data_IF_193945877771
#
_entry.id   IF_193945877771
#
_cell.length_a   1.000
_cell.length_b   1.000
_cell.length_c   1.000
_cell.angle_alpha   90.00
_cell.angle_beta   90.00
_cell.angle_gamma   90.00
#
_symmetry.space_group_name_H-M   'P 1'
#
loop_
_entity.id
_entity.type
_entity.pdbx_description
1 polymer ?
#
# COMPACT_ATOMS: atom_id res chain seq x y z
N UNK A 1 3.29 3.90 -44.16
CA UNK A 1 3.31 4.17 -42.42
C UNK A 1 1.94 3.65 -41.99
N UNK A 2 2.01 2.41 -40.94
CA UNK A 2 1.03 2.26 -40.24
C UNK A 2 0.82 2.74 -38.97
N UNK A 3 -0.18 3.75 -38.72
CA UNK A 3 -0.58 4.78 -37.45
C UNK A 3 -1.15 3.55 -36.54
N UNK A 4 -0.84 3.08 -35.61
CA UNK A 4 -0.81 2.08 -34.24
C UNK A 4 -1.48 2.74 -33.82
N UNK A 5 -2.72 3.05 -33.32
CA UNK A 5 -4.00 3.96 -32.32
C UNK A 5 -3.33 3.12 -31.35
N UNK A 6 -2.50 3.64 -30.09
CA UNK A 6 -2.65 3.28 -29.00
C UNK A 6 -4.11 3.38 -28.70
N UNK A 7 -4.97 1.94 -27.57
CA UNK A 7 -5.98 1.90 -26.95
C UNK A 7 -5.90 2.90 -25.93
N UNK A 8 -6.72 4.02 -25.60
CA UNK A 8 -7.22 5.14 -24.83
C UNK A 8 -7.63 4.28 -24.10
N UNK A 9 -7.61 3.70 -22.91
CA UNK A 9 -8.51 3.00 -21.55
C UNK A 9 -8.10 4.34 -20.34
N UNK A 10 -8.41 5.22 -20.95
CA UNK A 10 -9.07 6.16 -19.77
C UNK A 10 -10.27 6.35 -19.15
N UNK A 11 -10.76 4.60 -18.50
CA UNK A 11 -11.23 4.60 -17.59
C UNK A 11 -11.80 4.78 -16.40
N UNK A 12 -12.54 5.38 -16.15
CA UNK A 12 -12.45 6.32 -14.71
C UNK A 12 -12.42 4.91 -13.72
N UNK A 13 -11.37 4.78 -12.96
CA UNK A 13 -11.35 4.22 -11.69
C UNK A 13 -12.24 3.76 -10.86
N UNK A 14 -12.70 2.38 -10.11
CA UNK A 14 -13.77 2.34 -9.39
C UNK A 14 -14.09 3.21 -8.43
N UNK A 15 -13.26 3.86 -7.75
CA UNK A 15 -13.56 5.22 -6.44
C UNK A 15 -14.62 6.42 -7.76
N UNK A 16 -14.70 6.67 -8.63
CA UNK A 16 -15.65 7.42 -9.64
C UNK A 16 -16.75 6.42 -9.33
N UNK A 17 -16.96 5.33 -9.87
CA UNK A 17 -17.87 4.15 -9.85
C UNK A 17 -18.91 4.31 -8.31
N UNK A 18 -18.00 4.51 -7.01
CA UNK A 18 -18.11 4.43 -5.94
C UNK A 18 -18.09 5.73 -5.34
N UNK A 19 -18.23 6.59 -6.08
CA UNK A 19 -18.77 8.20 -5.63
C UNK A 19 -18.37 9.01 -4.20
N UNK A 20 -17.26 8.10 -3.60
CA UNK A 20 -16.80 8.86 -2.34
C UNK A 20 -15.38 8.21 -2.23
N UNK A 21 -14.67 9.62 -1.96
CA UNK A 21 -13.36 9.75 -1.97
C UNK A 21 -13.32 9.37 -0.29
N UNK A 22 -12.61 8.63 0.32
CA UNK A 22 -12.25 8.09 1.37
C UNK A 22 -11.79 9.40 2.37
N UNK A 23 -12.50 10.66 2.23
CA UNK A 23 -11.50 11.67 3.15
C UNK A 23 -12.56 12.21 4.36
N UNK A 24 -11.37 12.11 5.71
CA UNK A 24 -12.63 12.82 6.50
C UNK A 24 -12.26 14.27 6.87
N UNK A 25 -13.52 14.98 7.48
CA UNK A 25 -13.98 15.88 8.19
C UNK A 25 -12.65 16.98 7.51
N UNK A 26 -11.99 17.84 6.82
CA UNK A 26 -11.14 18.96 7.00
C UNK A 26 -10.05 18.53 6.03
N UNK A 27 -9.94 17.35 5.30
CA UNK A 27 -9.36 16.83 4.04
C UNK A 27 -9.74 16.96 2.84
N UNK A 28 -8.66 17.64 1.94
CA UNK A 28 -9.21 18.01 0.73
C UNK A 28 -9.13 16.44 -0.31
N UNK A 29 -10.61 16.16 -0.57
CA UNK A 29 -10.95 15.44 -1.66
C UNK A 29 -10.12 15.63 -2.81
N UNK A 30 -10.26 16.80 -3.46
CA UNK A 30 -9.29 17.03 -4.15
C UNK A 30 -7.64 16.60 -4.22
N UNK A 31 -6.75 16.98 -3.10
CA UNK A 31 -5.69 16.57 -3.04
C UNK A 31 -5.77 14.55 -3.14
N UNK A 32 -6.36 14.17 -2.75
CA UNK A 32 -6.90 12.54 -2.36
C UNK A 32 -6.54 12.30 -3.97
N UNK A 33 -7.77 12.81 -4.53
CA UNK A 33 -7.54 12.49 -6.12
C UNK A 33 -6.62 12.79 -7.29
N UNK A 34 -6.35 13.91 -6.80
CA UNK A 34 -4.62 14.37 -7.42
C UNK A 34 -3.98 13.38 -6.81
N UNK A 35 -3.43 12.87 -6.14
CA UNK A 35 -2.70 11.88 -5.87
C UNK A 35 -3.28 10.19 -6.16
N UNK A 36 -4.25 9.76 -6.11
CA UNK A 36 -4.55 8.69 -7.05
C UNK A 36 -4.68 8.95 -8.12
N UNK A 37 -4.34 10.20 -9.44
CA UNK A 37 -4.01 10.49 -10.21
C UNK A 37 -2.68 9.95 -10.41
N UNK A 38 -1.82 10.85 -9.66
CA UNK A 38 -0.06 10.44 -9.37
C UNK A 38 -0.06 9.09 -9.80
N UNK A 39 -0.49 8.44 -8.61
CA UNK A 39 -0.03 6.98 -8.26
C UNK A 39 -0.61 5.62 -9.30
N UNK A 40 -1.47 5.71 -9.94
CA UNK A 40 -1.82 5.91 -11.43
C UNK A 40 -0.69 5.79 -12.87
N UNK A 41 -0.29 6.98 -13.02
CA UNK A 41 0.89 7.42 -13.66
C UNK A 41 2.19 6.88 -13.13
N UNK A 42 2.59 6.89 -12.40
CA UNK A 42 3.88 6.50 -11.46
C UNK A 42 3.78 4.47 -11.57
N UNK A 43 2.74 4.18 -11.34
CA UNK A 43 2.54 2.99 -11.50
C UNK A 43 2.41 1.90 -12.82
N UNK A 44 2.22 2.87 -14.01
CA UNK A 44 2.15 2.74 -15.34
C UNK A 44 1.29 2.06 -15.60
N UNK A 45 -0.33 1.83 -14.47
CA UNK A 45 -1.58 1.47 -14.86
C UNK A 45 -1.89 2.08 -16.24
N UNK A 46 -1.87 0.88 -16.74
CA UNK A 46 -2.95 0.95 -18.02
C UNK A 46 -4.40 0.21 -18.31
N UNK A 47 -4.29 -1.08 -17.78
CA UNK A 47 -5.31 -1.70 -17.33
C UNK A 47 -6.51 -1.62 -16.17
N UNK A 48 -8.14 -1.46 -16.49
CA UNK A 48 -8.67 -1.20 -15.50
C UNK A 48 -8.38 -1.96 -14.31
N UNK A 49 -8.12 -2.95 -14.16
CA UNK A 49 -7.05 -3.92 -12.87
C UNK A 49 -6.66 -3.36 -12.36
N UNK A 50 -5.71 -3.05 -13.13
CA UNK A 50 -3.85 -2.05 -12.82
C UNK A 50 -4.39 -0.51 -11.85
N UNK A 51 -5.12 0.52 -12.64
CA UNK A 51 -5.58 1.07 -12.17
C UNK A 51 -6.48 1.14 -10.72
N UNK A 52 -7.46 0.21 -10.65
CA UNK A 52 -7.99 -0.13 -9.65
C UNK A 52 -6.85 -0.50 -8.17
N UNK A 53 -6.03 -1.33 -8.43
CA UNK A 53 -5.26 -1.54 -7.85
C UNK A 53 -4.33 -0.45 -7.56
N UNK A 54 -3.97 0.28 -8.37
CA UNK A 54 -3.26 1.70 -8.05
C UNK A 54 -3.65 2.43 -6.77
N UNK A 55 -5.53 2.71 -7.47
CA UNK A 55 -5.97 2.93 -5.92
C UNK A 55 -6.00 2.83 -4.80
N UNK A 56 -6.14 1.08 -4.66
CA UNK A 56 -5.67 0.78 -2.94
C UNK A 56 -4.97 0.81 -2.83
N UNK A 57 -3.78 0.66 -3.74
CA UNK A 57 -2.03 0.94 -3.43
C UNK A 57 -2.24 2.35 -2.69
N UNK A 58 -2.26 2.90 -3.15
CA UNK A 58 -2.69 4.85 -3.05
C UNK A 58 -3.55 4.73 -1.26
N UNK A 59 -4.65 4.01 -1.24
CA UNK A 59 -5.49 4.09 -0.41
C UNK A 59 -4.94 4.00 1.14
N UNK A 60 -4.24 2.73 0.71
CA UNK A 60 -3.32 2.03 1.73
C UNK A 60 -2.25 3.25 2.32
N UNK A 61 -1.49 3.28 1.62
CA UNK A 61 -0.49 4.73 2.22
C UNK A 61 -1.26 5.90 2.59
N UNK A 62 -2.25 6.58 2.38
CA UNK A 62 -3.31 7.27 2.63
C UNK A 62 -3.69 7.00 3.81
N UNK A 63 -4.16 5.89 4.34
CA UNK A 63 -4.66 5.48 5.76
C UNK A 63 -3.42 5.52 6.48
N UNK A 64 -2.28 4.84 6.62
CA UNK A 64 -1.44 5.30 7.10
C UNK A 64 -0.79 6.24 7.19
N UNK A 65 -0.46 7.18 6.38
CA UNK A 65 0.11 8.86 6.80
C UNK A 65 -1.22 8.82 7.55
N UNK A 66 -2.24 8.64 7.99
CA UNK A 66 -3.43 9.41 8.77
C UNK A 66 -3.53 8.92 9.79
N UNK A 67 -2.92 7.31 10.18
CA UNK A 67 -2.93 7.09 11.68
C UNK A 67 -1.66 7.42 12.29
N UNK A 68 -0.39 7.73 11.49
CA UNK A 68 0.55 8.90 11.87
C UNK A 68 0.74 9.60 12.07
N UNK A 69 -0.41 11.06 11.45
CA UNK A 69 -0.50 11.82 12.34
C UNK A 69 -1.57 12.08 13.70
N UNK A 70 -2.24 11.33 13.30
CA UNK A 70 -3.29 10.34 14.04
C UNK A 70 -2.35 10.49 15.54
N UNK A 71 -1.90 9.06 15.85
CA UNK A 71 -0.84 9.25 16.53
C UNK A 71 0.39 10.61 17.12
N UNK A 72 0.53 11.34 16.41
CA UNK A 72 1.21 12.50 16.98
C UNK A 72 0.05 13.35 17.72
N UNK A 73 -1.13 13.35 17.20
CA UNK A 73 -2.12 14.28 17.86
C UNK A 73 -2.48 14.13 19.07
N UNK A 74 -2.98 12.16 19.18
CA UNK A 74 -2.61 11.66 20.22
C UNK A 74 -2.48 11.84 21.44
N UNK A 75 -0.74 12.11 21.06
CA UNK A 75 0.47 12.56 22.33
C UNK A 75 -0.23 13.97 22.51
N UNK A 76 -0.26 14.59 21.30
CA UNK A 76 -0.19 16.38 21.57
C UNK A 76 -1.31 16.58 22.52
N UNK A 77 -2.56 15.44 22.48
CA UNK A 77 -3.59 15.99 23.41
C UNK A 77 -3.10 15.78 24.52
N UNK A 78 -2.43 14.33 24.86
CA UNK A 78 -2.33 13.99 25.96
C UNK A 78 -1.60 14.68 27.09
N UNK A 79 -0.49 15.54 25.90
CA UNK A 79 0.42 16.65 26.45
C UNK A 79 -0.15 17.68 27.18
N UNK A 80 -1.05 18.59 26.71
CA UNK A 80 -1.57 19.27 26.43
C UNK A 80 -2.70 19.49 27.81
N UNK A 81 -3.49 18.01 28.00
CA UNK A 81 -3.81 17.46 28.99
C UNK A 81 -3.81 17.31 30.31
N UNK A 82 -2.29 17.07 30.59
CA UNK A 82 -1.33 17.39 31.47
C UNK A 82 -0.81 18.44 31.81
N UNK A 83 -0.94 19.44 31.02
CA UNK A 83 -0.75 21.12 30.89
C UNK A 83 -1.50 21.65 31.68
N UNK A 84 -2.89 21.26 31.04
CA UNK A 84 -4.20 21.82 31.41
C UNK A 84 -5.43 20.89 31.58
N UNK A 85 -5.20 20.52 32.72
CA UNK A 85 -6.34 19.48 33.20
C UNK A 85 -7.51 20.39 33.26
N UNK A 86 -8.10 20.88 33.87
CA UNK A 86 -9.21 21.70 33.89
C UNK A 86 -10.45 21.35 32.64
N UNK A 87 -11.56 21.26 33.25
CA UNK A 87 -12.25 20.64 32.32
C UNK A 87 -13.53 21.64 32.00
N UNK A 88 -13.54 22.84 32.83
CA UNK A 88 -14.45 23.91 32.75
C UNK A 88 -13.95 24.36 30.80
N UNK A 89 -15.13 24.92 30.41
CA UNK A 89 -15.25 25.78 29.12
C UNK A 89 -13.68 26.59 28.67
N UNK A 90 -13.30 27.40 29.45
CA UNK A 90 -12.37 28.19 29.23
C UNK A 90 -10.81 27.17 29.58
N UNK A 91 -10.56 26.32 30.43
CA UNK A 91 -10.02 25.52 30.42
C UNK A 91 -9.59 24.24 29.22
N UNK A 92 -10.73 24.01 28.45
CA UNK A 92 -10.28 23.30 27.08
C UNK A 92 -9.77 24.65 26.13
N UNK A 93 -10.34 25.48 26.03
CA UNK A 93 -9.84 26.50 25.21
C UNK A 93 -8.45 26.67 25.42
N UNK A 94 -7.63 27.31 26.51
CA UNK A 94 -6.95 26.66 27.04
C UNK A 94 -5.91 25.36 26.30
N UNK A 95 -6.23 24.23 26.65
CA UNK A 95 -5.92 22.96 26.10
C UNK A 95 -5.28 22.91 24.67
N UNK A 96 -6.81 23.57 23.78
CA UNK A 96 -6.76 23.46 22.29
C UNK A 96 -5.55 24.00 21.87
N UNK A 97 -5.17 25.48 22.63
CA UNK A 97 -4.29 26.40 22.10
C UNK A 97 -2.38 25.88 22.34
N UNK A 98 -2.73 25.11 23.64
CA UNK A 98 -1.54 24.15 23.70
C UNK A 98 -1.44 23.18 23.18
N UNK A 99 -2.64 22.02 22.66
CA UNK A 99 -1.98 21.25 21.71
C UNK A 99 -1.77 22.14 20.31
N UNK A 100 -2.36 23.52 19.89
CA UNK A 100 -1.69 23.70 18.63
C UNK A 100 -0.36 23.76 18.74
N UNK A 101 0.04 24.63 19.76
CA UNK A 101 1.33 25.02 19.59
C UNK A 101 2.34 23.61 19.85
N UNK A 102 1.74 22.56 20.55
CA UNK A 102 2.93 21.34 20.68
C UNK A 102 3.03 20.58 19.29
N UNK A 103 2.19 20.87 18.32
CA UNK A 103 1.47 20.39 16.94
C UNK A 103 2.03 20.65 15.76
N UNK A 104 2.60 22.50 16.49
CA UNK A 104 3.61 23.57 15.91
C UNK A 104 4.69 23.57 16.09
N UNK A 105 5.19 22.26 16.97
CA UNK A 105 6.56 22.36 17.35
C UNK A 105 7.52 23.96 17.82
N UNK A 106 6.30 24.60 18.47
CA UNK A 106 6.19 25.52 18.90
C UNK A 106 6.57 25.67 20.19
N UNK A 107 7.79 25.76 20.67
CA UNK A 107 8.11 25.92 22.48
C UNK A 107 8.72 26.91 22.53
N UNK A 108 7.60 27.97 22.71
CA UNK A 108 7.52 29.31 23.20
C UNK A 108 7.84 29.77 24.96
N UNK A 109 8.04 30.58 25.44
CA UNK A 109 8.26 30.99 26.94
C UNK A 109 6.75 31.08 27.30
N UNK A 110 6.00 30.95 26.67
CA UNK A 110 4.51 30.91 27.34
C UNK A 110 4.05 29.63 27.80
N UNK A 111 4.21 28.10 26.85
CA UNK A 111 4.48 26.43 27.08
C UNK A 111 5.38 26.55 28.05
N UNK A 112 6.91 27.14 28.08
CA UNK A 112 7.57 26.70 28.90
C UNK A 112 7.16 27.12 30.48
N UNK A 113 6.49 28.48 30.50
CA UNK A 113 6.04 29.14 31.87
C UNK A 113 4.74 28.02 32.25
N UNK A 114 4.14 27.61 31.46
CA UNK A 114 2.72 26.44 32.09
C UNK A 114 3.35 24.90 32.56
N UNK A 115 4.55 24.77 31.93
CA UNK A 115 5.18 23.56 32.12
C UNK A 115 6.11 23.73 33.51
N UNK A 116 6.48 24.72 33.54
CA UNK A 116 7.47 25.12 34.95
C UNK A 116 6.57 25.15 36.49
N UNK A 117 5.13 25.42 36.29
CA UNK A 117 3.97 25.78 37.14
C UNK A 117 3.46 24.53 37.53
N UNK A 118 3.59 23.46 36.47
CA UNK A 118 3.75 22.35 37.15
C UNK A 118 4.55 21.28 37.29
N UNK A 119 6.10 22.15 37.35
CA UNK A 119 6.90 21.09 37.73
C UNK A 119 7.40 19.79 36.02
N UNK A 120 6.89 20.34 35.69
CA UNK A 120 7.02 19.13 34.61
C UNK A 120 8.40 20.09 33.67
N UNK A 121 9.16 18.70 32.54
CA UNK A 121 10.02 19.13 32.00
C UNK A 121 9.16 18.71 30.78
N UNK A 122 9.62 18.95 29.43
CA UNK A 122 9.28 18.48 27.95
C UNK A 122 9.65 16.67 28.14
N UNK A 123 10.63 16.68 28.63
CA UNK A 123 11.03 14.71 28.74
C UNK A 123 9.95 14.21 29.56
N UNK A 124 9.57 14.53 30.88
CA UNK A 124 8.81 14.24 32.38
C UNK A 124 7.51 14.14 30.84
N UNK A 125 7.13 15.42 30.69
CA UNK A 125 5.99 15.45 30.03
C UNK A 125 5.53 14.65 29.04
N UNK A 126 6.35 14.49 27.65
CA UNK A 126 6.71 13.52 26.97
C UNK A 126 6.43 11.76 27.22
N UNK A 127 7.01 11.88 28.26
CA UNK A 127 6.86 10.06 28.86
C UNK A 127 5.21 9.87 29.87
N UNK A 128 5.01 10.92 30.11
CA UNK A 128 3.91 10.56 31.22
C UNK A 128 2.02 10.88 29.97
N UNK A 129 2.86 11.21 29.05
CA UNK A 129 1.64 11.13 27.99
C UNK A 129 1.91 9.82 27.20
N UNK A 130 3.13 9.64 26.95
CA UNK A 130 2.97 8.14 26.36
C UNK A 130 2.74 7.46 26.94
N UNK A 131 2.84 7.14 28.50
CA UNK A 131 2.49 6.18 29.37
C UNK A 131 0.71 5.74 29.20
N UNK A 132 0.72 7.55 29.28
CA UNK A 132 -1.23 7.65 29.70
C UNK A 132 -2.03 7.37 28.54
N UNK A 133 -1.45 7.50 27.03
CA UNK A 133 -2.04 7.01 25.85
C UNK A 133 -1.47 5.68 24.64
N UNK A 134 -0.62 4.85 25.56
CA UNK A 134 0.01 3.76 25.43
C UNK A 134 -0.91 2.90 24.31
N UNK A 135 -2.11 2.77 25.17
CA UNK A 135 -2.98 1.70 24.57
C UNK A 135 -3.68 2.14 23.38
N UNK A 136 -3.74 3.47 22.96
CA UNK A 136 -4.70 4.19 21.83
C UNK A 136 -3.30 4.27 20.48
N UNK A 137 -1.99 4.11 21.30
CA UNK A 137 -0.97 4.26 19.90
C UNK A 137 -0.81 3.01 19.82
N UNK A 138 -0.60 1.91 20.75
CA UNK A 138 -0.32 0.18 19.75
C UNK A 138 -1.83 -0.17 18.73
N UNK A 139 -3.19 0.30 19.51
CA UNK A 139 -4.20 0.12 18.39
C UNK A 139 -4.10 1.11 17.13
N UNK A 140 -3.35 2.20 17.16
CA UNK A 140 -3.10 2.60 16.06
C UNK A 140 -1.96 2.19 15.16
N UNK A 141 -1.01 1.72 15.79
CA UNK A 141 0.15 0.86 15.29
C UNK A 141 -0.56 -0.72 14.49
N UNK A 142 -1.15 -1.45 15.12
CA UNK A 142 -1.70 -2.38 14.87
C UNK A 142 -2.85 -2.07 13.06
N UNK A 143 -3.04 -0.75 13.26
CA UNK A 143 -4.04 -0.55 12.32
C UNK A 143 -2.86 -0.05 11.07
N UNK A 144 -1.61 0.82 11.30
CA UNK A 144 -0.33 0.78 10.31
C UNK A 144 0.22 -0.27 10.12
N UNK A 145 0.38 -1.78 10.71
CA UNK A 145 0.82 -2.61 10.30
C UNK A 145 -0.23 -3.67 9.25
N UNK A 146 -1.55 -3.18 9.57
CA UNK A 146 -2.71 -4.19 8.66
C UNK A 146 -2.39 -3.39 7.65
N UNK A 147 -2.81 -2.22 7.43
CA UNK A 147 -2.29 -1.66 6.02
C UNK A 147 -0.97 -1.81 5.21
N UNK A 148 -0.03 -1.67 6.10
CA UNK A 148 1.21 -1.97 5.31
C UNK A 148 1.11 -3.48 4.56
N UNK A 149 0.68 -5.17 5.53
CA UNK A 149 0.48 -6.05 5.10
C UNK A 149 -0.26 -6.58 4.02
N UNK A 150 -1.34 -5.23 3.82
CA UNK A 150 -2.31 -5.17 2.74
C UNK A 150 -1.50 -4.55 1.65
N UNK A 151 -1.25 -3.56 1.68
CA UNK A 151 -0.12 -2.81 0.89
C UNK A 151 1.12 -3.90 0.33
N UNK A 152 1.15 -4.64 0.62
CA UNK A 152 2.18 -5.49 -0.04
C UNK A 152 1.87 -6.60 -0.78
N UNK A 153 0.73 -6.95 0.07
CA UNK A 153 -0.77 -7.86 -0.95
C UNK A 153 -0.72 -7.61 -2.11
N UNK A 154 -1.12 -6.00 -2.21
CA UNK A 154 -1.29 -5.31 -3.36
C UNK A 154 -0.38 -4.78 -4.51
N UNK A 155 0.54 -5.06 -4.04
CA UNK A 155 1.96 -4.82 -4.56
C UNK A 155 2.32 -6.04 -4.97
N UNK A 156 2.62 -6.76 -4.22
CA UNK A 156 2.92 -8.28 -5.48
C UNK A 156 1.67 -8.93 -6.62
N UNK A 157 0.26 -8.51 -5.61
CA UNK A 157 -0.62 -8.70 -6.99
C UNK A 157 -0.34 -7.65 -7.72
N UNK A 158 0.12 -6.26 -8.25
CA UNK A 158 0.27 -5.55 -9.06
C UNK A 158 1.00 -5.81 -10.35
N UNK A 159 2.42 -6.64 -9.31
CA UNK A 159 4.06 -6.81 -10.25
C UNK A 159 3.70 -8.27 -10.99
N UNK A 160 2.32 -8.86 -10.43
CA UNK A 160 2.21 -10.08 -11.29
C UNK A 160 1.38 -9.90 -12.54
N UNK A 161 0.23 -8.71 -12.18
CA UNK A 161 -0.29 -8.46 -13.21
C UNK A 161 0.57 -7.77 -14.44
N UNK A 162 1.05 -6.71 -14.14
CA UNK A 162 2.65 -6.34 -14.82
C UNK A 162 3.77 -7.28 -15.63
N UNK A 163 3.77 -8.48 -15.17
CA UNK A 163 4.68 -9.40 -15.67
C UNK A 163 4.14 -10.42 -16.55
N UNK A 164 2.76 -10.64 -16.18
CA UNK A 164 1.82 -11.52 -16.79
C UNK A 164 2.30 -11.59 -18.53
N UNK A 165 2.44 -10.74 -18.96
CA UNK A 165 2.31 -10.88 -20.60
C UNK A 165 3.83 -11.11 -20.84
N UNK A 166 5.01 -10.85 -20.18
CA UNK A 166 6.11 -11.42 -20.41
C UNK A 166 6.40 -12.87 -20.18
N UNK A 167 5.82 -13.19 -18.96
CA UNK A 167 5.68 -14.22 -18.36
C UNK A 167 5.09 -15.39 -19.69
N UNK A 168 4.11 -14.87 -20.32
CA UNK A 168 3.40 -15.49 -21.35
C UNK A 168 3.95 -15.88 -22.43
N UNK A 169 4.75 -14.97 -22.72
CA UNK A 169 5.59 -14.64 -24.04
C UNK A 169 7.03 -15.77 -23.62
N UNK A 170 7.04 -15.99 -22.17
CA UNK A 170 8.54 -16.46 -22.20
C UNK A 170 8.09 -17.88 -22.62
N UNK A 171 6.71 -18.32 -22.51
CA UNK A 171 6.40 -19.70 -21.52
C UNK A 171 5.73 -20.13 -23.69
N UNK A 172 5.03 -19.60 -23.89
CA UNK A 172 5.10 -19.92 -25.56
C UNK A 172 6.51 -19.71 -26.47
N UNK A 173 7.54 -19.02 -26.19
CA UNK A 173 8.61 -19.42 -26.88
C UNK A 173 9.59 -20.40 -26.20
N UNK A 174 9.44 -20.77 -25.01
CA UNK A 174 9.98 -22.11 -24.37
C UNK A 174 9.24 -23.49 -24.72
N UNK A 175 7.98 -23.54 -24.94
CA UNK A 175 7.38 -24.54 -25.51
C UNK A 175 6.94 -24.60 -27.30
N UNK A 176 7.92 -23.58 -28.32
CA UNK A 176 8.01 -23.32 -29.42
C UNK A 176 9.43 -23.82 -29.62
N UNK A 177 10.36 -23.59 -28.43
CA UNK A 177 11.71 -24.66 -28.64
C UNK A 177 11.70 -25.79 -28.33
N UNK A 178 10.71 -26.00 -27.19
CA UNK A 178 10.55 -27.40 -26.68
C UNK A 178 10.10 -28.36 -27.88
N UNK A 179 9.05 -27.69 -28.68
CA UNK A 179 8.67 -28.61 -29.98
C UNK A 179 9.64 -28.39 -31.21
N UNK A 180 10.34 -28.08 -31.27
CA UNK A 180 11.50 -27.46 -32.54
C UNK A 180 12.79 -28.96 -32.18
N UNK A 181 12.93 -28.61 -30.56
CA UNK A 181 14.12 -29.81 -30.47
C UNK A 181 13.29 -31.19 -30.33
N UNK A 182 11.95 -31.52 -30.11
CA UNK A 182 11.65 -33.03 -30.68
C UNK A 182 11.08 -32.95 -32.22
N UNK A 183 11.24 -32.16 -32.71
CA UNK A 183 10.51 -32.39 -34.38
C UNK A 183 12.70 -32.92 -34.43
N UNK A 184 13.41 -32.60 -34.01
CA UNK A 184 14.63 -32.44 -34.70
C UNK A 184 15.22 -33.78 -33.73
N UNK A 185 14.68 -34.22 -32.97
CA UNK A 185 14.41 -35.88 -32.74
C UNK A 185 13.79 -37.12 -33.68
N UNK A 186 14.43 -37.04 -34.61
CA UNK A 186 13.59 -38.45 -35.59
C UNK A 186 14.47 -39.72 -34.69
N UNK A 187 13.65 -40.04 -34.00
CA UNK A 187 14.11 -41.44 -33.39
C UNK A 187 14.00 -42.53 -34.72
N UNK A 188 14.67 -43.03 -35.45
CA UNK A 188 14.79 -43.79 -36.34
C UNK A 188 13.11 -45.22 -35.62
N UNK A 189 12.39 -45.38 -36.27
CA UNK A 189 11.47 -46.29 -35.46
C UNK A 189 12.49 -47.95 -35.83
N UNK A 190 12.97 -47.96 -34.92
CA UNK A 190 13.36 -50.27 -34.85
C UNK A 190 12.02 -50.63 -35.67
N UNK A 191 12.31 -50.93 -36.66
CA UNK A 191 11.06 -51.67 -37.13
C UNK A 191 11.27 -53.08 -36.05
N UNK A 192 9.92 -54.13 -36.29
CA UNK A 192 9.89 -55.34 -35.23
C UNK A 192 11.14 -56.07 -35.72
N UNK A 193 11.80 -56.96 -35.04
CA UNK A 193 12.67 -58.05 -35.20
C UNK A 193 11.81 -59.31 -36.85
N UNK A 194 12.71 -59.24 -37.86
CA UNK A 194 12.41 -59.97 -38.50
C UNK A 194 12.07 -61.67 -38.14
N UNK A 195 11.21 -62.08 -39.01
CA UNK A 195 11.04 -63.35 -38.49
C UNK A 195 12.24 -64.39 -38.48
N UNK A 196 13.13 -65.12 -37.66
CA UNK A 196 13.35 -66.10 -38.08
C UNK A 196 12.65 -67.44 -38.01
N UNK A 197 12.65 -67.78 -40.09
CA UNK A 197 12.44 -68.63 -40.21
C UNK A 197 12.49 -69.88 -39.86
N UNK A 198 11.51 -71.53 -38.94
CA UNK A 198 12.33 -72.35 -38.98
C UNK A 198 12.54 -73.23 -39.75
N UNK A 199 13.73 -74.13 -40.09
CA UNK A 199 14.06 -74.58 -41.28
C UNK A 199 14.04 -76.32 -40.52
N UNK A 200 13.14 -76.82 -41.01
CA UNK A 200 12.62 -78.24 -40.85
C UNK A 200 12.18 -78.82 -42.55
N UNK A 201 13.58 -79.11 -42.97
CA UNK A 201 13.07 -80.66 -43.89
C UNK A 201 13.10 -82.18 -43.85
N UNK A 202 11.95 -82.23 -44.31
CA UNK A 202 11.32 -83.50 -44.10
C UNK A 202 12.53 -84.79 -44.56
N UNK A 203 12.25 -85.69 -44.05
CA UNK A 203 13.15 -87.01 -44.81
C UNK A 203 13.53 -88.00 -43.79
#
# INVERSE_FOLDING_TARGET
>A
MRKSSAPSVSGPGISSLLGTAPVLPGESARLYRSGVLAAVQELGAQTRLQVYLAEKIFECLWWMRRYERQKHATVATEMASLIEPGERPLDLEKRSIVMDMIMADDINHALIAAMEGRNLSLDSLLQRALFACRGRLLALDEQIALKAKTLAGLQASFEVLVNRRLNTERMRLQNELLRRDLGAVDVPLIGPPSDVKPTKKAG
#
